data_IF_451356055892
#
_entry.id   IF_451356055892
#
_cell.length_a   1.000
_cell.length_b   1.000
_cell.length_c   1.000
_cell.angle_alpha   90.00
_cell.angle_beta   90.00
_cell.angle_gamma   90.00
#
_symmetry.space_group_name_H-M   'P 1'
#
loop_
_entity.id
_entity.type
_entity.pdbx_description
1 polymer ?
2 non-polymer ?
3 non-polymer ?
4 water ?
#
# COMPACT_ATOMS: atom_id res chain seq x y z
N UNK A 1 -11.64 -10.19 -0.98
CA UNK A 1 -12.36 -11.36 -1.57
C UNK A 1 -13.67 -11.66 -0.80
N UNK A 2 -13.61 -12.22 0.43
CA UNK A 2 -14.84 -12.73 1.11
C UNK A 2 -15.55 -11.59 1.84
N UNK A 3 -14.87 -10.53 2.28
CA UNK A 3 -15.60 -9.40 2.91
C UNK A 3 -15.82 -8.32 1.86
N UNK A 4 -17.07 -7.92 1.67
CA UNK A 4 -17.46 -6.85 0.69
C UNK A 4 -16.84 -5.54 1.15
N UNK A 5 -16.21 -4.81 0.23
CA UNK A 5 -15.72 -3.44 0.52
C UNK A 5 -15.96 -2.55 -0.70
N UNK A 6 -16.46 -1.34 -0.44
CA UNK A 6 -16.67 -0.29 -1.46
C UNK A 6 -15.33 0.08 -2.12
N UNK A 7 -14.21 -0.11 -1.42
CA UNK A 7 -12.94 0.49 -1.89
C UNK A 7 -12.50 -0.01 -3.26
N UNK A 8 -12.75 -1.28 -3.57
CA UNK A 8 -12.31 -1.91 -4.84
C UNK A 8 -13.00 -1.18 -6.01
N UNK A 9 -14.32 -1.02 -5.91
CA UNK A 9 -15.15 -0.28 -6.90
C UNK A 9 -14.66 1.18 -6.98
N UNK A 10 -14.41 1.80 -5.82
CA UNK A 10 -14.09 3.25 -5.77
C UNK A 10 -12.90 3.53 -6.69
N UNK A 11 -11.88 2.66 -6.72
CA UNK A 11 -10.64 2.94 -7.51
C UNK A 11 -10.78 2.38 -8.93
N UNK A 12 -11.96 1.87 -9.26
CA UNK A 12 -12.33 1.36 -10.60
C UNK A 12 -11.51 0.11 -10.96
N UNK A 13 -11.16 -0.73 -9.97
CA UNK A 13 -10.47 -2.00 -10.20
C UNK A 13 -11.39 -2.99 -10.96
N UNK A 14 -12.72 -3.09 -10.70
CA UNK A 14 -13.55 -4.04 -11.45
C UNK A 14 -13.45 -3.89 -12.98
N UNK A 15 -13.20 -2.70 -13.50
CA UNK A 15 -13.04 -2.50 -14.98
C UNK A 15 -11.83 -3.31 -15.46
N UNK A 16 -10.72 -3.32 -14.71
CA UNK A 16 -9.56 -4.17 -15.05
C UNK A 16 -9.95 -5.63 -14.90
N UNK A 17 -10.63 -5.99 -13.82
CA UNK A 17 -11.04 -7.39 -13.60
C UNK A 17 -11.87 -7.84 -14.81
N UNK A 18 -12.78 -7.00 -15.30
CA UNK A 18 -13.71 -7.35 -16.42
C UNK A 18 -12.93 -7.47 -17.75
N UNK A 19 -11.77 -6.83 -17.85
CA UNK A 19 -10.85 -6.92 -19.03
C UNK A 19 -9.99 -8.18 -18.90
N UNK A 20 -10.00 -8.83 -17.73
CA UNK A 20 -9.20 -10.06 -17.46
C UNK A 20 -7.91 -9.76 -16.71
N UNK A 21 -7.71 -8.57 -16.15
CA UNK A 21 -6.41 -8.25 -15.48
C UNK A 21 -6.62 -8.37 -13.98
N UNK A 22 -5.85 -9.22 -13.30
CA UNK A 22 -5.99 -9.43 -11.83
C UNK A 22 -4.65 -9.39 -11.11
N UNK A 23 -3.58 -8.89 -11.73
CA UNK A 23 -2.26 -8.81 -11.09
C UNK A 23 -1.50 -10.11 -11.16
N UNK A 24 -1.77 -10.95 -12.16
CA UNK A 24 -1.05 -12.22 -12.43
C UNK A 24 0.45 -11.95 -12.55
N UNK A 25 1.27 -12.79 -11.90
CA UNK A 25 2.75 -12.76 -11.99
C UNK A 25 3.29 -11.41 -11.52
N UNK A 26 2.74 -10.90 -10.42
CA UNK A 26 3.28 -9.66 -9.78
C UNK A 26 3.59 -9.99 -8.33
N UNK A 27 4.83 -9.74 -7.92
CA UNK A 27 5.33 -10.00 -6.56
C UNK A 27 5.17 -8.74 -5.73
N UNK A 28 4.36 -8.82 -4.68
CA UNK A 28 4.06 -7.66 -3.82
C UNK A 28 4.56 -7.99 -2.42
N UNK A 29 5.54 -7.23 -1.92
CA UNK A 29 6.01 -7.35 -0.52
C UNK A 29 5.11 -6.52 0.37
N UNK A 30 4.46 -7.19 1.30
CA UNK A 30 3.66 -6.53 2.37
C UNK A 30 4.63 -6.34 3.53
N UNK A 31 5.20 -5.14 3.64
CA UNK A 31 6.16 -4.82 4.71
C UNK A 31 5.37 -4.26 5.90
N UNK A 32 5.20 -5.08 6.94
CA UNK A 32 4.19 -4.81 7.99
C UNK A 32 4.41 -5.78 9.15
N UNK A 33 3.32 -6.21 9.78
CA UNK A 33 3.34 -7.01 11.05
C UNK A 33 3.30 -8.51 10.78
N UNK A 34 3.45 -8.93 9.52
CA UNK A 34 3.32 -10.33 9.11
C UNK A 34 2.06 -10.51 8.32
N UNK A 35 1.83 -11.72 7.84
CA UNK A 35 0.51 -12.08 7.25
C UNK A 35 0.12 -13.44 7.83
N UNK A 36 -1.10 -13.56 8.29
CA UNK A 36 -1.63 -14.87 8.74
C UNK A 36 -1.83 -15.76 7.51
N UNK A 37 -0.84 -16.57 7.19
CA UNK A 37 -0.84 -17.37 5.96
C UNK A 37 -1.82 -18.54 6.05
N UNK A 38 -2.39 -18.82 7.22
CA UNK A 38 -3.39 -19.89 7.43
C UNK A 38 -4.82 -19.37 7.20
N UNK A 39 -4.96 -18.07 6.91
CA UNK A 39 -6.26 -17.49 6.50
C UNK A 39 -6.70 -18.13 5.17
N UNK A 40 -7.90 -18.78 5.14
CA UNK A 40 -8.40 -19.38 3.90
C UNK A 40 -8.51 -18.40 2.72
N UNK A 41 -8.60 -17.10 2.98
CA UNK A 41 -8.85 -16.07 1.92
C UNK A 41 -7.50 -15.53 1.43
N UNK A 42 -6.37 -15.96 2.00
CA UNK A 42 -5.04 -15.44 1.60
C UNK A 42 -4.20 -16.58 1.04
N UNK A 43 -3.23 -16.24 0.21
CA UNK A 43 -2.13 -17.16 -0.16
C UNK A 43 -0.86 -16.32 -0.04
N UNK A 44 0.16 -16.88 0.55
CA UNK A 44 1.43 -16.17 0.77
C UNK A 44 2.54 -16.99 0.08
N UNK A 45 3.36 -16.35 -0.75
CA UNK A 45 4.34 -17.00 -1.63
C UNK A 45 5.68 -17.16 -0.93
N UNK A 46 5.92 -16.42 0.15
CA UNK A 46 7.20 -16.46 0.85
C UNK A 46 7.32 -15.28 1.78
N UNK A 47 8.49 -15.10 2.39
CA UNK A 47 8.61 -14.00 3.35
C UNK A 47 9.76 -14.19 4.33
N UNK A 48 9.85 -13.27 5.26
CA UNK A 48 10.99 -13.15 6.20
C UNK A 48 10.54 -12.27 7.36
N UNK A 49 11.00 -12.61 8.58
CA UNK A 49 10.81 -11.74 9.75
C UNK A 49 12.14 -11.15 10.19
N UNK A 50 12.12 -9.87 10.54
CA UNK A 50 13.25 -9.07 11.06
C UNK A 50 12.89 -8.53 12.45
N UNK A 51 11.85 -9.08 13.09
CA UNK A 51 11.43 -8.69 14.46
C UNK A 51 11.98 -9.74 15.41
N UNK A 52 13.08 -9.47 16.13
CA UNK A 52 13.74 -10.54 16.90
C UNK A 52 12.77 -11.24 17.86
N UNK A 53 11.79 -10.51 18.42
CA UNK A 53 10.86 -11.11 19.44
C UNK A 53 9.69 -11.82 18.76
N UNK A 54 9.52 -11.66 17.45
CA UNK A 54 8.38 -12.25 16.68
C UNK A 54 8.90 -12.89 15.38
N UNK A 55 9.39 -14.11 15.48
CA UNK A 55 10.24 -14.72 14.41
C UNK A 55 9.43 -15.31 13.25
N UNK A 56 8.10 -15.32 13.29
CA UNK A 56 7.32 -15.97 12.22
C UNK A 56 6.62 -14.92 11.37
N UNK A 57 7.03 -14.71 10.09
CA UNK A 57 6.37 -13.73 9.23
C UNK A 57 4.99 -14.21 8.80
N UNK A 58 4.68 -15.51 9.00
CA UNK A 58 3.43 -16.13 8.48
C UNK A 58 2.38 -16.24 9.58
N UNK A 59 2.63 -15.54 10.69
CA UNK A 59 1.59 -15.24 11.69
C UNK A 59 1.58 -13.72 11.90
N UNK A 60 0.47 -13.22 12.42
CA UNK A 60 0.30 -11.76 12.57
C UNK A 60 -0.41 -11.53 13.89
N UNK A 61 0.32 -11.02 14.88
CA UNK A 61 -0.24 -10.79 16.22
C UNK A 61 -0.65 -9.31 16.35
N UNK A 62 -0.62 -8.54 15.27
CA UNK A 62 -1.11 -7.14 15.25
C UNK A 62 -2.47 -7.06 14.55
N UNK A 63 -2.56 -7.58 13.34
CA UNK A 63 -3.74 -7.69 12.44
C UNK A 63 -3.54 -6.81 11.19
N UNK A 64 -2.71 -5.78 11.26
CA UNK A 64 -2.58 -4.81 10.14
C UNK A 64 -2.01 -5.49 8.90
N UNK A 65 -0.94 -6.30 9.04
CA UNK A 65 -0.35 -6.96 7.86
C UNK A 65 -1.35 -7.84 7.13
N UNK A 66 -2.18 -8.53 7.89
CA UNK A 66 -3.17 -9.47 7.32
C UNK A 66 -4.27 -8.65 6.63
N UNK A 67 -4.64 -7.51 7.21
CA UNK A 67 -5.73 -6.67 6.63
C UNK A 67 -5.24 -6.07 5.30
N UNK A 68 -4.02 -5.54 5.33
CA UNK A 68 -3.34 -5.04 4.10
C UNK A 68 -3.32 -6.14 3.05
N UNK A 69 -2.86 -7.34 3.41
CA UNK A 69 -2.74 -8.47 2.47
C UNK A 69 -4.09 -8.69 1.78
N UNK A 70 -5.18 -8.75 2.54
CA UNK A 70 -6.52 -9.00 2.00
C UNK A 70 -6.95 -7.88 1.06
N UNK A 71 -6.62 -6.64 1.36
CA UNK A 71 -6.95 -5.48 0.49
C UNK A 71 -6.16 -5.57 -0.81
N UNK A 72 -4.88 -5.89 -0.72
CA UNK A 72 -4.03 -6.06 -1.94
C UNK A 72 -4.70 -7.11 -2.83
N UNK A 73 -5.10 -8.26 -2.27
CA UNK A 73 -5.73 -9.33 -3.11
C UNK A 73 -7.16 -8.96 -3.54
N UNK A 74 -7.92 -8.15 -2.79
CA UNK A 74 -9.26 -7.72 -3.24
C UNK A 74 -9.11 -6.90 -4.53
N UNK A 75 -8.07 -6.09 -4.60
CA UNK A 75 -7.78 -5.24 -5.78
C UNK A 75 -7.11 -6.07 -6.88
N UNK A 76 -6.15 -6.91 -6.51
CA UNK A 76 -5.35 -7.72 -7.45
C UNK A 76 -5.40 -9.17 -7.01
N UNK A 77 -6.48 -9.89 -7.35
CA UNK A 77 -6.71 -11.25 -6.85
C UNK A 77 -5.60 -12.25 -7.14
N UNK A 78 -4.82 -12.03 -8.21
CA UNK A 78 -3.77 -12.98 -8.66
C UNK A 78 -2.39 -12.58 -8.13
N UNK A 79 -2.28 -11.50 -7.38
CA UNK A 79 -0.94 -11.03 -6.95
C UNK A 79 -0.27 -12.07 -6.04
N UNK A 80 1.06 -12.13 -6.07
CA UNK A 80 1.87 -13.04 -5.22
C UNK A 80 2.30 -12.25 -3.98
N UNK A 81 1.78 -12.58 -2.79
CA UNK A 81 2.09 -11.79 -1.58
C UNK A 81 3.33 -12.37 -0.90
N UNK A 82 4.17 -11.49 -0.40
CA UNK A 82 5.33 -11.88 0.44
C UNK A 82 5.17 -11.16 1.77
N UNK A 83 5.22 -11.92 2.86
CA UNK A 83 5.05 -11.43 4.24
C UNK A 83 6.43 -11.00 4.71
N UNK A 84 6.66 -9.69 4.74
CA UNK A 84 7.94 -9.11 5.21
C UNK A 84 7.68 -8.46 6.57
N UNK A 85 8.00 -9.18 7.63
CA UNK A 85 7.63 -8.74 9.00
C UNK A 85 8.71 -7.85 9.59
N UNK A 86 8.38 -6.56 9.78
CA UNK A 86 9.29 -5.53 10.35
C UNK A 86 8.62 -4.84 11.54
N UNK A 87 7.36 -5.16 11.82
CA UNK A 87 6.63 -4.55 12.97
C UNK A 87 6.22 -5.67 13.91
N UNK A 88 6.20 -5.36 15.21
CA UNK A 88 5.66 -6.30 16.20
C UNK A 88 4.16 -6.15 16.39
N UNK A 89 3.66 -6.85 17.40
CA UNK A 89 2.22 -6.93 17.70
C UNK A 89 1.67 -5.53 18.01
N UNK A 90 2.51 -4.61 18.52
CA UNK A 90 2.03 -3.26 18.92
C UNK A 90 2.13 -2.32 17.72
N UNK A 91 2.55 -2.83 16.54
CA UNK A 91 2.53 -2.09 15.27
C UNK A 91 3.73 -1.19 15.11
N UNK A 92 4.71 -1.34 15.99
CA UNK A 92 5.98 -0.59 16.00
C UNK A 92 7.15 -1.49 15.55
N UNK A 93 8.17 -0.87 15.00
CA UNK A 93 9.41 -1.55 14.62
C UNK A 93 10.54 -0.56 14.54
N UNK A 94 11.77 -1.04 14.69
CA UNK A 94 12.99 -0.21 14.53
C UNK A 94 13.23 0.02 13.03
N UNK A 95 13.69 1.23 12.70
CA UNK A 95 14.00 1.59 11.30
C UNK A 95 14.96 0.53 10.76
N UNK A 96 15.90 0.01 11.56
CA UNK A 96 16.89 -0.95 11.00
C UNK A 96 16.18 -2.21 10.51
N UNK A 97 15.14 -2.64 11.21
CA UNK A 97 14.33 -3.84 10.82
C UNK A 97 13.60 -3.53 9.52
N UNK A 98 13.00 -2.35 9.43
CA UNK A 98 12.30 -1.89 8.21
C UNK A 98 13.27 -1.93 7.03
N UNK A 99 14.42 -1.35 7.21
CA UNK A 99 15.48 -1.34 6.17
C UNK A 99 15.84 -2.79 5.80
N UNK A 100 15.96 -3.70 6.77
CA UNK A 100 16.30 -5.10 6.45
C UNK A 100 15.19 -5.69 5.57
N UNK A 101 13.94 -5.32 5.84
CA UNK A 101 12.79 -5.80 5.06
C UNK A 101 12.85 -5.29 3.64
N UNK A 102 13.17 -4.02 3.49
CA UNK A 102 13.29 -3.38 2.16
C UNK A 102 14.40 -4.07 1.37
N UNK A 103 15.56 -4.26 2.03
CA UNK A 103 16.76 -4.94 1.45
C UNK A 103 16.36 -6.34 0.95
N UNK A 104 15.62 -7.09 1.77
CA UNK A 104 15.12 -8.44 1.41
C UNK A 104 14.22 -8.33 0.16
N UNK A 105 13.33 -7.35 0.11
CA UNK A 105 12.37 -7.19 -1.01
C UNK A 105 13.16 -6.94 -2.32
N UNK A 106 14.20 -6.12 -2.25
CA UNK A 106 15.07 -5.81 -3.43
C UNK A 106 15.75 -7.11 -3.85
N UNK A 107 16.40 -7.80 -2.90
CA UNK A 107 17.21 -9.01 -3.16
C UNK A 107 16.33 -10.10 -3.79
N UNK A 108 15.04 -10.14 -3.44
CA UNK A 108 14.13 -11.22 -3.88
C UNK A 108 13.24 -10.72 -5.03
N UNK A 109 13.63 -9.62 -5.68
CA UNK A 109 13.04 -9.18 -6.97
C UNK A 109 11.55 -8.90 -6.83
N UNK A 110 11.16 -8.20 -5.77
CA UNK A 110 9.74 -7.80 -5.63
C UNK A 110 9.43 -6.77 -6.73
N UNK A 111 8.21 -6.81 -7.28
CA UNK A 111 7.72 -5.82 -8.26
C UNK A 111 7.18 -4.59 -7.53
N UNK A 112 6.57 -4.80 -6.36
CA UNK A 112 5.85 -3.76 -5.59
C UNK A 112 6.24 -3.95 -4.14
N UNK A 113 6.58 -2.86 -3.47
CA UNK A 113 6.67 -2.84 -1.96
C UNK A 113 5.52 -2.00 -1.46
N UNK A 114 4.80 -2.51 -0.49
CA UNK A 114 3.81 -1.71 0.27
C UNK A 114 4.31 -1.57 1.70
N UNK A 115 4.46 -0.33 2.15
CA UNK A 115 4.82 -0.02 3.53
C UNK A 115 3.65 0.70 4.19
N UNK A 116 2.81 -0.15 4.77
CA UNK A 116 1.68 0.12 5.67
C UNK A 116 2.27 0.59 7.01
N UNK A 117 3.06 1.67 7.03
CA UNK A 117 3.71 2.10 8.30
C UNK A 117 4.33 3.47 8.10
N UNK A 118 4.56 4.18 9.19
CA UNK A 118 5.45 5.35 9.12
C UNK A 118 5.87 5.81 10.46
N UNK A 119 7.07 6.37 10.55
CA UNK A 119 7.55 7.03 11.77
C UNK A 119 7.53 8.54 11.61
N UNK A 120 7.60 9.30 12.74
CA UNK A 120 7.57 10.77 12.68
C UNK A 120 8.90 11.36 12.23
N UNK A 121 9.99 10.58 12.32
CA UNK A 121 11.33 11.17 12.14
C UNK A 121 12.04 10.58 10.93
N UNK A 122 12.84 11.46 10.33
CA UNK A 122 13.69 11.19 9.17
C UNK A 122 14.80 10.22 9.51
N UNK A 123 15.32 9.59 8.45
CA UNK A 123 16.51 8.72 8.50
C UNK A 123 17.12 8.70 7.11
N UNK A 124 18.37 9.14 6.98
CA UNK A 124 19.15 9.02 5.72
C UNK A 124 19.25 7.55 5.34
N UNK A 125 19.32 6.64 6.33
CA UNK A 125 19.46 5.20 6.07
C UNK A 125 18.16 4.67 5.46
N UNK A 126 17.02 5.08 6.01
CA UNK A 126 15.70 4.68 5.47
C UNK A 126 15.52 5.25 4.07
N UNK A 127 15.86 6.51 3.87
CA UNK A 127 15.78 7.15 2.54
C UNK A 127 16.65 6.38 1.56
N UNK A 128 17.88 6.02 1.94
CA UNK A 128 18.80 5.30 1.02
C UNK A 128 18.16 3.97 0.61
N UNK A 129 17.47 3.29 1.53
CA UNK A 129 16.88 1.97 1.25
C UNK A 129 15.73 2.12 0.23
N UNK A 130 14.79 3.04 0.44
CA UNK A 130 13.66 3.18 -0.52
C UNK A 130 14.21 3.71 -1.86
N UNK A 131 15.20 4.60 -1.83
CA UNK A 131 15.76 5.14 -3.08
C UNK A 131 16.41 3.98 -3.86
N UNK A 132 17.11 3.10 -3.14
CA UNK A 132 17.74 1.92 -3.79
C UNK A 132 16.64 1.03 -4.39
N UNK A 133 15.54 0.83 -3.68
CA UNK A 133 14.47 -0.06 -4.18
C UNK A 133 13.94 0.54 -5.49
N UNK A 134 13.71 1.86 -5.49
CA UNK A 134 13.17 2.56 -6.71
C UNK A 134 14.22 2.47 -7.81
N UNK A 135 15.51 2.66 -7.51
CA UNK A 135 16.58 2.57 -8.53
C UNK A 135 16.60 1.16 -9.11
N UNK A 136 16.24 0.16 -8.31
CA UNK A 136 16.26 -1.27 -8.73
C UNK A 136 15.02 -1.58 -9.55
N UNK A 137 14.07 -0.63 -9.67
CA UNK A 137 12.86 -0.79 -10.49
C UNK A 137 11.62 -1.24 -9.71
N UNK A 138 11.64 -1.23 -8.38
CA UNK A 138 10.48 -1.63 -7.55
C UNK A 138 9.52 -0.43 -7.44
N UNK A 139 8.24 -0.66 -7.57
CA UNK A 139 7.23 0.39 -7.23
C UNK A 139 7.07 0.43 -5.72
N UNK A 140 7.43 1.55 -5.08
CA UNK A 140 7.40 1.65 -3.60
C UNK A 140 6.23 2.56 -3.19
N UNK A 141 5.33 1.97 -2.42
CA UNK A 141 4.07 2.61 -1.97
C UNK A 141 4.11 2.66 -0.46
N UNK A 142 3.67 3.77 0.13
CA UNK A 142 3.60 3.87 1.58
C UNK A 142 2.39 4.68 2.02
N UNK A 143 1.87 4.31 3.17
CA UNK A 143 0.82 5.05 3.89
C UNK A 143 1.37 6.43 4.23
N UNK A 144 0.60 7.47 3.94
CA UNK A 144 1.01 8.87 4.16
C UNK A 144 1.15 9.16 5.66
N UNK A 145 0.44 8.42 6.53
CA UNK A 145 0.40 8.68 7.95
C UNK A 145 -0.98 8.99 8.47
N UNK A 146 -1.20 8.74 9.75
CA UNK A 146 -2.50 8.98 10.41
C UNK A 146 -2.33 10.12 11.43
N UNK A 147 -1.49 11.11 11.11
CA UNK A 147 -1.12 12.24 12.01
C UNK A 147 -1.97 13.50 11.74
N UNK A 148 -3.06 13.37 10.98
CA UNK A 148 -3.98 14.50 10.80
C UNK A 148 -3.23 15.70 10.22
N UNK A 149 -3.54 16.89 10.69
CA UNK A 149 -3.00 18.16 10.15
C UNK A 149 -2.19 18.87 11.23
N UNK A 150 -1.37 19.81 10.78
CA UNK A 150 -0.54 20.65 11.67
C UNK A 150 -0.34 22.01 10.99
N UNK A 151 -1.45 22.70 10.74
CA UNK A 151 -1.47 24.01 10.08
C UNK A 151 -0.84 23.93 8.70
N UNK A 152 0.19 24.71 8.43
CA UNK A 152 0.88 24.68 7.13
C UNK A 152 2.02 23.64 7.13
N UNK A 153 2.24 22.88 8.22
CA UNK A 153 3.34 21.89 8.31
C UNK A 153 2.95 20.57 7.66
N UNK A 154 3.92 19.92 7.04
CA UNK A 154 3.73 18.54 6.57
C UNK A 154 3.56 17.63 7.79
N UNK A 155 2.61 16.71 7.74
CA UNK A 155 2.48 15.63 8.75
C UNK A 155 2.73 14.26 8.10
N UNK A 156 3.18 14.26 6.86
CA UNK A 156 3.47 12.99 6.13
C UNK A 156 4.55 12.24 6.90
N UNK A 157 4.29 10.96 7.21
CA UNK A 157 5.26 10.07 7.92
C UNK A 157 6.36 9.59 6.95
N UNK A 158 7.40 9.02 7.53
CA UNK A 158 8.53 8.40 6.80
C UNK A 158 8.24 6.90 6.71
N UNK A 159 8.51 6.23 5.57
CA UNK A 159 9.18 6.84 4.41
C UNK A 159 8.31 7.45 3.30
N UNK A 160 6.99 7.61 3.55
CA UNK A 160 6.09 8.22 2.56
C UNK A 160 6.60 9.61 2.16
N UNK A 161 7.23 10.32 3.08
CA UNK A 161 7.64 11.74 2.85
C UNK A 161 8.79 11.85 1.83
N UNK A 162 9.46 10.77 1.52
CA UNK A 162 10.61 10.79 0.59
C UNK A 162 10.09 10.83 -0.84
N UNK A 163 10.68 11.66 -1.72
CA UNK A 163 10.17 11.78 -3.10
C UNK A 163 10.11 10.48 -3.90
N UNK A 164 10.98 9.53 -3.59
CA UNK A 164 11.05 8.27 -4.35
C UNK A 164 9.83 7.39 -4.08
N UNK A 165 9.09 7.65 -3.00
CA UNK A 165 7.98 6.80 -2.52
C UNK A 165 6.66 7.44 -2.95
N UNK A 166 5.69 6.63 -3.27
CA UNK A 166 4.30 7.11 -3.52
C UNK A 166 3.60 7.16 -2.16
N UNK A 167 3.31 8.37 -1.69
CA UNK A 167 2.67 8.66 -0.40
C UNK A 167 1.16 8.63 -0.60
N UNK A 168 0.48 7.72 0.07
CA UNK A 168 -0.99 7.50 -0.12
C UNK A 168 -1.77 8.01 1.09
N UNK A 169 -2.64 8.99 0.86
CA UNK A 169 -3.62 9.45 1.86
C UNK A 169 -4.92 8.67 1.79
N UNK A 170 -5.80 8.89 2.76
CA UNK A 170 -7.09 8.15 2.89
C UNK A 170 -8.28 9.07 2.63
N UNK A 171 -9.20 8.58 1.80
CA UNK A 171 -10.58 9.15 1.66
C UNK A 171 -11.61 8.14 2.16
N UNK A 172 -12.80 8.67 2.47
CA UNK A 172 -14.00 7.87 2.79
C UNK A 172 -14.72 7.50 1.48
N UNK A 173 -15.89 6.86 1.60
CA UNK A 173 -16.66 6.36 0.44
C UNK A 173 -17.21 7.51 -0.41
N UNK A 174 -17.18 8.76 0.07
CA UNK A 174 -17.61 9.94 -0.74
C UNK A 174 -16.39 10.82 -1.08
N UNK A 175 -15.20 10.22 -1.10
CA UNK A 175 -13.95 10.91 -1.56
C UNK A 175 -13.63 12.16 -0.75
N UNK A 176 -14.09 12.24 0.49
CA UNK A 176 -13.66 13.33 1.40
C UNK A 176 -12.44 12.82 2.17
N UNK A 177 -11.42 13.66 2.33
CA UNK A 177 -10.23 13.30 3.13
C UNK A 177 -10.68 12.81 4.52
N UNK A 178 -10.14 11.71 4.97
CA UNK A 178 -10.37 11.20 6.33
C UNK A 178 -9.70 12.17 7.30
N UNK A 179 -10.35 12.51 8.43
CA UNK A 179 -9.75 13.43 9.42
C UNK A 179 -8.32 13.08 9.86
N UNK A 180 -7.99 11.80 9.91
CA UNK A 180 -6.66 11.34 10.37
C UNK A 180 -5.61 11.41 9.26
N UNK A 181 -6.00 11.54 8.00
CA UNK A 181 -5.06 11.35 6.87
C UNK A 181 -3.99 12.46 6.85
N UNK A 182 -2.71 12.11 6.89
CA UNK A 182 -1.61 13.08 6.90
C UNK A 182 -1.66 13.92 5.62
N UNK A 183 -1.04 15.09 5.68
CA UNK A 183 -1.13 16.12 4.63
C UNK A 183 0.26 16.71 4.41
N UNK A 184 0.44 17.36 3.26
CA UNK A 184 1.70 18.08 3.01
C UNK A 184 2.03 18.02 1.53
N UNK A 185 3.09 18.71 1.14
CA UNK A 185 3.47 18.70 -0.27
C UNK A 185 3.94 17.34 -0.78
N UNK A 186 4.31 16.43 0.13
CA UNK A 186 4.85 15.09 -0.25
C UNK A 186 3.71 14.12 -0.53
N UNK A 187 2.48 14.43 -0.11
CA UNK A 187 1.30 13.57 -0.44
C UNK A 187 1.14 13.42 -1.96
N UNK A 188 0.96 12.20 -2.46
CA UNK A 188 0.94 11.95 -3.92
C UNK A 188 -0.47 11.61 -4.39
N UNK A 189 -1.10 10.60 -3.81
CA UNK A 189 -2.44 10.15 -4.26
C UNK A 189 -3.26 9.80 -3.03
N UNK A 190 -4.56 9.63 -3.24
CA UNK A 190 -5.50 9.13 -2.22
C UNK A 190 -6.09 7.79 -2.65
N UNK A 191 -6.55 7.03 -1.66
CA UNK A 191 -7.31 5.79 -1.89
C UNK A 191 -8.23 5.54 -0.70
N UNK A 192 -9.15 4.58 -0.84
CA UNK A 192 -10.11 4.30 0.24
C UNK A 192 -9.41 3.82 1.52
N UNK A 193 -9.73 4.49 2.64
CA UNK A 193 -9.08 4.21 3.94
C UNK A 193 -10.03 4.32 5.09
N UNK A 194 -11.35 4.43 4.86
CA UNK A 194 -12.31 4.54 6.00
C UNK A 194 -13.19 3.29 6.02
N UNK A 195 -13.14 2.54 7.12
CA UNK A 195 -14.05 1.40 7.38
C UNK A 195 -13.91 0.36 6.26
N UNK A 196 -12.67 0.02 5.94
CA UNK A 196 -12.36 -0.96 4.87
C UNK A 196 -12.44 -2.37 5.46
N UNK A 197 -13.36 -3.18 4.98
CA UNK A 197 -13.49 -4.58 5.46
C UNK A 197 -12.46 -5.47 4.75
N UNK A 198 -11.66 -6.23 5.50
CA UNK A 198 -10.65 -7.16 4.96
C UNK A 198 -10.36 -8.27 5.99
N UNK A 199 -9.42 -9.11 5.64
CA UNK A 199 -9.01 -10.32 6.39
C UNK A 199 -8.33 -9.90 7.68
N UNK A 200 -8.67 -10.61 8.75
CA UNK A 200 -8.01 -10.48 10.06
C UNK A 200 -7.53 -11.86 10.49
N UNK A 201 -6.49 -11.91 11.34
CA UNK A 201 -5.90 -13.19 11.75
C UNK A 201 -6.90 -14.13 12.41
N UNK A 202 -6.74 -15.44 12.19
CA UNK A 202 -7.62 -16.44 12.82
C UNK A 202 -8.92 -16.59 12.05
N UNK A 203 -8.82 -16.52 10.72
CA UNK A 203 -9.96 -16.75 9.79
C UNK A 203 -11.07 -15.79 10.20
N UNK A 204 -10.74 -14.50 10.31
CA UNK A 204 -11.72 -13.45 10.69
C UNK A 204 -11.76 -12.39 9.60
N UNK A 205 -12.70 -11.46 9.73
CA UNK A 205 -12.83 -10.27 8.82
C UNK A 205 -13.24 -9.08 9.66
N UNK A 206 -12.94 -7.88 9.17
CA UNK A 206 -13.41 -6.69 9.88
C UNK A 206 -12.89 -5.44 9.23
N UNK A 207 -13.55 -4.36 9.57
CA UNK A 207 -13.24 -3.01 9.05
C UNK A 207 -12.09 -2.38 9.82
N UNK A 208 -11.17 -1.78 9.10
CA UNK A 208 -10.10 -0.92 9.67
C UNK A 208 -10.17 0.42 8.91
N UNK A 209 -9.77 1.48 9.58
CA UNK A 209 -9.61 2.81 8.96
C UNK A 209 -8.14 3.18 9.07
N UNK A 210 -7.58 3.80 8.05
CA UNK A 210 -6.23 4.35 8.12
C UNK A 210 -5.66 4.61 6.77
N UNK A 211 -4.48 5.24 6.73
CA UNK A 211 -3.68 5.29 5.48
C UNK A 211 -3.12 3.90 5.16
N UNK A 212 -3.11 3.00 6.14
CA UNK A 212 -2.65 1.63 5.92
C UNK A 212 -3.52 0.94 4.86
N UNK A 213 -4.85 0.82 5.05
CA UNK A 213 -5.67 0.24 3.98
C UNK A 213 -5.65 1.05 2.67
N UNK A 214 -5.51 2.36 2.75
CA UNK A 214 -5.40 3.21 1.53
C UNK A 214 -4.19 2.76 0.70
N UNK A 215 -3.02 2.67 1.33
CA UNK A 215 -1.75 2.26 0.67
C UNK A 215 -1.96 0.90 0.04
N UNK A 216 -2.61 -0.03 0.75
CA UNK A 216 -2.89 -1.37 0.20
C UNK A 216 -3.63 -1.31 -1.15
N UNK A 217 -4.61 -0.46 -1.30
CA UNK A 217 -5.36 -0.31 -2.58
C UNK A 217 -4.38 0.09 -3.68
N UNK A 218 -3.46 0.99 -3.39
CA UNK A 218 -2.55 1.53 -4.43
C UNK A 218 -1.51 0.46 -4.76
N UNK A 219 -1.04 -0.31 -3.78
CA UNK A 219 -0.13 -1.47 -4.06
C UNK A 219 -0.87 -2.47 -4.99
N UNK A 220 -2.14 -2.74 -4.73
CA UNK A 220 -2.93 -3.63 -5.58
C UNK A 220 -3.10 -3.03 -6.96
N UNK A 221 -3.38 -1.74 -7.03
CA UNK A 221 -3.56 -1.04 -8.32
C UNK A 221 -2.26 -1.16 -9.15
N UNK A 222 -1.10 -0.96 -8.53
CA UNK A 222 0.20 -1.14 -9.19
C UNK A 222 0.33 -2.57 -9.75
N UNK A 223 -0.13 -3.60 -9.02
CA UNK A 223 -0.10 -4.98 -9.52
C UNK A 223 -1.06 -5.15 -10.70
N UNK A 224 -2.25 -4.56 -10.67
CA UNK A 224 -3.18 -4.65 -11.85
C UNK A 224 -2.48 -4.02 -13.05
N UNK A 225 -1.86 -2.85 -12.86
CA UNK A 225 -1.27 -2.09 -13.98
C UNK A 225 -0.12 -2.92 -14.58
N UNK A 226 0.70 -3.51 -13.74
CA UNK A 226 1.83 -4.35 -14.20
C UNK A 226 1.30 -5.59 -14.92
N UNK A 227 0.15 -6.12 -14.55
CA UNK A 227 -0.38 -7.30 -15.25
C UNK A 227 -0.80 -6.88 -16.66
N UNK A 228 -1.34 -5.68 -16.86
CA UNK A 228 -1.70 -5.20 -18.23
C UNK A 228 -0.44 -4.73 -19.00
N UNK A 229 0.57 -4.25 -18.26
CA UNK A 229 1.77 -3.59 -18.83
C UNK A 229 3.00 -4.10 -18.10
N UNK A 230 3.36 -5.39 -18.27
CA UNK A 230 4.47 -5.97 -17.51
C UNK A 230 5.82 -5.34 -17.89
N UNK A 231 5.86 -4.62 -18.99
CA UNK A 231 7.09 -3.95 -19.50
C UNK A 231 7.23 -2.54 -18.92
N UNK A 232 6.18 -2.01 -18.28
CA UNK A 232 6.27 -0.63 -17.73
C UNK A 232 7.28 -0.63 -16.59
N UNK A 233 8.11 0.40 -16.55
CA UNK A 233 9.02 0.65 -15.42
C UNK A 233 8.20 1.09 -14.23
N UNK A 234 8.77 1.07 -13.04
CA UNK A 234 8.13 1.70 -11.87
C UNK A 234 7.85 3.17 -12.21
N UNK A 235 8.73 3.84 -12.94
CA UNK A 235 8.52 5.26 -13.26
C UNK A 235 7.20 5.41 -14.02
N UNK A 236 6.96 4.53 -14.98
CA UNK A 236 5.76 4.58 -15.86
C UNK A 236 4.51 4.20 -15.05
N UNK A 237 4.59 3.18 -14.18
CA UNK A 237 3.46 2.80 -13.29
C UNK A 237 3.11 3.99 -12.40
N UNK A 238 4.11 4.59 -11.78
CA UNK A 238 3.88 5.74 -10.87
C UNK A 238 3.23 6.90 -11.64
N UNK A 239 3.82 7.30 -12.77
CA UNK A 239 3.27 8.34 -13.67
C UNK A 239 1.81 8.02 -14.00
N UNK A 240 1.50 6.77 -14.36
CA UNK A 240 0.14 6.40 -14.80
C UNK A 240 -0.86 6.67 -13.66
N UNK A 241 -0.47 6.36 -12.43
CA UNK A 241 -1.35 6.54 -11.24
C UNK A 241 -1.51 8.02 -10.94
N UNK A 242 -0.43 8.80 -10.99
CA UNK A 242 -0.45 10.23 -10.57
C UNK A 242 -1.15 11.07 -11.63
N UNK A 243 -0.84 10.81 -12.90
CA UNK A 243 -1.32 11.65 -14.02
C UNK A 243 -2.79 11.38 -14.32
N UNK A 244 -3.37 10.25 -13.88
CA UNK A 244 -4.77 9.90 -14.21
C UNK A 244 -5.67 9.92 -12.99
N UNK A 245 -5.18 10.36 -11.84
CA UNK A 245 -5.98 10.47 -10.61
C UNK A 245 -7.15 11.45 -10.83
N UNK A 246 -8.25 11.21 -10.13
CA UNK A 246 -9.44 12.09 -10.07
C UNK A 246 -9.13 13.23 -9.10
N UNK A 247 -9.01 14.46 -9.61
CA UNK A 247 -8.72 15.64 -8.75
C UNK A 247 -9.82 15.78 -7.68
N UNK A 248 -9.42 15.93 -6.40
CA UNK A 248 -10.40 16.01 -5.30
C UNK A 248 -10.31 17.32 -4.52
N UNK A 249 -9.36 18.18 -4.82
CA UNK A 249 -9.21 19.43 -4.06
C UNK A 249 -7.76 19.77 -3.96
N UNK A 250 -7.45 20.66 -3.03
CA UNK A 250 -6.09 21.20 -2.91
C UNK A 250 -5.11 20.05 -2.72
N UNK A 251 -4.02 20.04 -3.48
CA UNK A 251 -2.99 18.96 -3.42
C UNK A 251 -2.36 18.83 -2.03
N UNK A 252 -2.36 19.86 -1.20
CA UNK A 252 -1.78 19.73 0.16
C UNK A 252 -2.55 18.65 0.94
N UNK A 253 -3.85 18.53 0.67
CA UNK A 253 -4.77 17.62 1.40
C UNK A 253 -4.98 16.35 0.60
N UNK A 254 -4.89 16.40 -0.74
CA UNK A 254 -5.42 15.30 -1.60
C UNK A 254 -4.39 14.80 -2.62
N UNK A 255 -3.21 15.42 -2.65
CA UNK A 255 -2.20 15.21 -3.70
C UNK A 255 -2.88 15.32 -5.04
N UNK A 256 -2.59 14.40 -5.95
CA UNK A 256 -3.18 14.40 -7.32
C UNK A 256 -4.63 13.95 -7.30
N UNK A 257 -5.10 13.39 -6.19
CA UNK A 257 -6.48 12.93 -6.08
C UNK A 257 -6.59 11.42 -5.94
N UNK A 258 -7.80 10.92 -6.18
CA UNK A 258 -8.13 9.50 -6.01
C UNK A 258 -7.54 8.73 -7.17
N UNK A 259 -6.87 7.61 -6.91
CA UNK A 259 -6.36 6.76 -8.00
C UNK A 259 -7.56 6.21 -8.76
N UNK A 260 -7.37 6.10 -10.06
CA UNK A 260 -8.31 5.54 -11.04
C UNK A 260 -7.53 4.51 -11.84
N UNK A 261 -7.57 3.25 -11.43
CA UNK A 261 -6.71 2.20 -12.03
C UNK A 261 -7.18 1.92 -13.46
N UNK A 262 -8.46 2.08 -13.76
CA UNK A 262 -8.97 1.94 -15.16
C UNK A 262 -8.24 2.95 -16.05
N UNK A 263 -8.25 4.24 -15.67
CA UNK A 263 -7.58 5.32 -16.41
C UNK A 263 -6.06 5.06 -16.45
N UNK A 264 -5.44 4.71 -15.32
CA UNK A 264 -3.98 4.53 -15.21
C UNK A 264 -3.53 3.44 -16.20
N UNK A 265 -4.28 2.34 -16.30
CA UNK A 265 -3.89 1.14 -17.07
C UNK A 265 -4.12 1.36 -18.57
N UNK A 266 -4.65 2.52 -18.99
CA UNK A 266 -4.74 2.87 -20.43
C UNK A 266 -4.09 4.25 -20.68
N UNK A 267 -3.30 4.74 -19.72
CA UNK A 267 -2.49 5.99 -19.86
C UNK A 267 -1.52 5.83 -21.03
N UNK A 268 -1.39 6.86 -21.87
CA UNK A 268 -0.35 7.02 -22.92
C UNK A 268 0.73 7.97 -22.39
N UNK A 269 1.97 7.51 -22.29
CA UNK A 269 3.11 8.24 -21.65
C UNK A 269 3.70 9.26 -22.64
X LIG B 1 12.66 -5.54 -11.84
X LIG B 1 11.60 -4.60 -11.68
X LIG B 1 13.24 -5.91 -10.49
X LIG B 1 13.81 -7.23 -10.54
X LIG B 1 12.23 -5.81 -9.39
X LIG B 1 12.77 -6.25 -8.14
X LIG C 1 2.69 0.79 -23.93
X LIG C 1 2.21 2.05 -23.48
X LIG C 1 4.19 0.80 -24.14
X LIG C 1 4.71 -0.49 -23.80
X LIG C 1 4.91 1.88 -23.37
X LIG C 1 6.20 1.44 -22.94
X LIG D 1 7.70 -7.16 -13.99
X LIG D 1 7.14 -5.99 -14.57
X LIG D 1 6.78 -8.35 -14.19
X LIG D 1 7.02 -8.89 -15.49
X LIG D 1 5.32 -7.97 -14.04
X LIG D 1 4.47 -9.10 -14.02
X LIG E 1 -18.89 -1.45 2.84
X LIG E 1 -19.96 -2.32 2.44
X LIG E 1 -17.94 -1.31 1.78
X LIG E 1 -18.22 -2.02 3.99
X LIG E 1 -19.42 -0.16 3.19
X LIG F 1 7.76 2.83 13.15
X LIG F 1 9.00 2.39 12.56
X LIG F 1 6.72 2.77 12.16
X LIG F 1 7.41 1.98 14.25
X LIG F 1 7.93 4.19 13.62
X LIG G 1 6.85 21.71 6.71
X LIG G 1 6.43 23.05 6.99
X LIG G 1 6.30 21.27 5.45
X LIG G 1 8.29 21.67 6.65
X LIG G 1 6.40 20.83 7.75
X LIG H 1 17.32 2.12 14.54
X LIG H 1 16.80 3.45 14.83
X LIG H 1 16.32 1.34 13.89
X LIG H 1 17.70 1.48 15.77
X LIG H 1 18.47 2.24 13.68
#
# INVERSE_FOLDING_TARGET
AKCVSYGVSQIKAPALHSQGYTGSNVKVAVIDSGIDSSHPDLNVAGGASFVPSETNPFQDNNSHGTHVAGTVLAVAPSASLYAVKVLGADGSGQYSWIINGIEWAIANNMDVINMSLGGPSGSAALKAAVDKAVASGVVVVAAAGNSGTSGSSSTVSYPAKYPSVIAVGAVDSSNQRAPFSSVGPELDVMAPGVSICSTLPGNKYGAHSGTCPASAHVAGAAALILSKHPNWTNTQVRSSLENTATKLGDSFYYGKGLINVEAAAQHHHHHH
GOL C1 O1 C2 O2 C3 O3
GOL C1 O1 C2 O2 C3 O3
GOL C1 O1 C2 O2 C3 O3
SO4 S O1 O2 O3 O4
SO4 S O1 O2 O3 O4
SO4 S O1 O2 O3 O4
SO4 S O1 O2 O3 O4
#
